data_IF_278802761901
#
_entry.id   IF_278802761901
#
_cell.length_a   1.000
_cell.length_b   1.000
_cell.length_c   1.000
_cell.angle_alpha   90.00
_cell.angle_beta   90.00
_cell.angle_gamma   90.00
#
_symmetry.space_group_name_H-M   'P 1'
#
loop_
_entity.id
_entity.type
_entity.pdbx_description
1 polymer ?
#
# COMPACT_ATOMS: atom_id res chain seq x y z
N UNK A 1 -1.92 7.23 4.70
CA UNK A 1 -1.17 9.15 5.14
C UNK A 1 0.11 8.69 6.30
N UNK A 2 0.59 9.69 6.63
CA UNK A 2 1.07 9.39 7.92
C UNK A 2 0.87 9.95 9.25
N UNK A 3 -0.11 11.08 8.71
CA UNK A 3 -1.31 11.89 9.76
C UNK A 3 -2.39 11.25 10.09
N UNK A 4 -2.82 9.81 9.06
CA UNK A 4 -4.25 9.15 9.33
C UNK A 4 -4.29 8.41 10.61
N UNK A 5 -5.08 8.77 11.78
CA UNK A 5 -4.96 7.45 12.87
C UNK A 5 -5.11 6.10 12.51
N UNK A 6 -5.99 5.63 11.35
CA UNK A 6 -6.39 4.57 11.01
C UNK A 6 -5.09 3.62 10.13
N UNK A 7 -4.42 4.50 9.68
CA UNK A 7 -2.61 4.12 9.03
C UNK A 7 -1.85 3.67 10.19
N UNK A 8 -2.22 4.77 11.16
CA UNK A 8 -0.47 4.42 12.21
C UNK A 8 -0.92 3.52 13.17
N UNK A 9 -2.63 3.40 13.34
CA UNK A 9 -2.63 2.55 14.71
C UNK A 9 -2.82 1.31 14.40
N UNK A 10 -2.93 0.94 12.77
CA UNK A 10 -3.61 -0.21 12.28
C UNK A 10 -2.51 -0.89 11.18
N UNK A 11 -2.73 0.65 9.98
CA UNK A 11 -2.03 -0.52 8.69
C UNK A 11 -0.70 0.00 8.62
N UNK A 12 0.08 0.59 9.50
CA UNK A 12 1.73 0.46 9.44
C UNK A 12 1.76 -0.94 10.18
N UNK A 13 1.42 -0.87 11.29
CA UNK A 13 1.56 -2.39 11.75
C UNK A 13 1.22 -3.54 10.97
N UNK A 14 0.61 -3.45 10.29
CA UNK A 14 0.21 -4.89 9.39
C UNK A 14 1.02 -5.24 8.02
N UNK A 15 1.35 -3.55 7.81
CA UNK A 15 2.01 -3.43 6.24
C UNK A 15 4.12 -4.50 7.07
N UNK A 16 4.31 -3.81 8.51
CA UNK A 16 5.33 -4.30 8.26
C UNK A 16 5.66 -5.91 8.40
N UNK A 17 4.17 -6.49 9.32
CA UNK A 17 4.33 -7.89 9.73
C UNK A 17 3.97 -8.57 8.45
N UNK A 18 2.80 -7.77 7.69
CA UNK A 18 2.74 -8.83 5.98
C UNK A 18 4.39 -8.51 5.48
N UNK A 19 5.31 -7.99 5.37
CA UNK A 19 6.22 -7.66 4.69
C UNK A 19 7.16 -8.61 5.34
N UNK A 20 7.36 -8.58 6.42
CA UNK A 20 8.39 -9.62 7.32
C UNK A 20 7.74 -11.32 7.21
N UNK A 21 6.86 -11.70 6.86
CA UNK A 21 6.09 -13.15 6.80
C UNK A 21 6.46 -12.83 5.08
N UNK A 22 5.58 -12.35 4.36
CA UNK A 22 5.49 -13.11 2.87
C UNK A 22 6.82 -12.50 1.86
N UNK A 23 7.42 -11.46 2.31
CA UNK A 23 8.74 -11.39 1.54
C UNK A 23 9.40 -12.60 1.36
N UNK A 24 9.94 -13.44 1.83
CA UNK A 24 10.56 -14.70 1.82
C UNK A 24 9.23 -15.64 1.23
N UNK A 25 8.41 -15.64 1.17
CA UNK A 25 7.23 -16.19 0.40
C UNK A 25 7.05 -15.59 -1.32
N UNK A 26 7.77 -14.45 -1.68
CA UNK A 26 7.69 -14.01 -2.79
C UNK A 26 6.58 -13.13 -2.94
N UNK A 27 6.15 -12.74 -1.79
CA UNK A 27 5.12 -11.09 -1.88
C UNK A 27 6.40 -9.74 -1.99
N UNK A 28 5.50 -9.10 -3.08
CA UNK A 28 6.28 -7.82 -2.71
C UNK A 28 4.95 -6.65 -2.13
N UNK A 29 5.84 -6.48 -1.00
CA UNK A 29 5.40 -5.66 -0.38
C UNK A 29 5.74 -4.01 -0.48
N UNK A 30 4.51 -3.18 -0.81
CA UNK A 30 4.74 -1.55 -1.31
C UNK A 30 3.77 -0.73 0.03
N UNK A 31 4.91 0.30 0.35
CA UNK A 31 3.56 1.40 0.86
C UNK A 31 3.13 2.36 -0.23
N UNK A 32 2.36 3.24 -0.31
CA UNK A 32 2.30 4.13 -1.04
C UNK A 32 1.97 5.33 -0.30
N UNK A 33 2.42 6.61 -0.12
CA UNK A 33 2.13 7.77 0.52
C UNK A 33 1.15 8.69 -0.45
N UNK A 34 0.20 8.48 -0.76
CA UNK A 34 -1.02 9.61 -1.01
C UNK A 34 -1.84 10.59 -0.29
N UNK A 35 -0.94 11.51 -0.61
CA UNK A 35 -1.23 12.81 0.38
C UNK A 35 -2.23 13.61 -0.71
N UNK A 36 -3.44 13.66 0.29
CA UNK A 36 -4.81 13.95 -0.32
C UNK A 36 -5.71 15.43 0.87
N UNK A 37 -4.94 15.72 1.46
CA UNK A 37 -4.99 16.61 2.05
C UNK A 37 -3.89 17.29 3.34
N UNK A 38 -4.19 18.17 4.09
CA UNK A 38 -2.98 18.72 4.98
C UNK A 38 -1.61 18.36 3.98
N UNK A 39 -1.60 18.80 2.52
CA UNK A 39 -0.18 18.16 1.83
C UNK A 39 0.92 19.41 2.47
N UNK A 40 1.27 20.58 2.98
CA UNK A 40 2.42 21.16 3.93
C UNK A 40 2.83 20.53 5.05
N UNK A 41 1.84 19.62 5.41
CA UNK A 41 2.22 19.02 6.96
C UNK A 41 3.07 18.17 6.38
N UNK A 42 2.97 17.14 5.37
CA UNK A 42 3.08 15.82 5.05
C UNK A 42 3.93 15.53 3.46
N UNK A 43 4.76 16.73 3.97
CA UNK A 43 6.31 16.67 3.21
C UNK A 43 6.77 15.65 3.03
N UNK A 44 7.77 15.04 1.62
CA UNK A 44 8.53 14.00 1.68
C UNK A 44 9.94 14.10 3.00
N UNK A 45 9.94 15.26 3.87
CA UNK A 45 11.47 15.15 4.80
C UNK A 45 10.55 14.54 6.25
N UNK A 46 9.42 15.25 6.22
CA UNK A 46 8.58 14.55 7.10
C UNK A 46 8.19 13.06 6.96
N UNK A 47 7.92 12.67 5.90
CA UNK A 47 7.60 10.72 5.58
C UNK A 47 8.95 10.22 5.77
N UNK A 48 10.10 11.21 5.50
CA UNK A 48 11.63 10.37 5.66
C UNK A 48 11.53 9.88 7.10
N UNK A 49 11.45 10.79 7.97
CA UNK A 49 11.60 10.93 9.73
C UNK A 49 10.78 9.94 9.72
N UNK A 50 8.88 10.06 9.58
CA UNK A 50 8.37 8.98 10.22
C UNK A 50 8.51 7.64 9.55
N UNK A 51 9.15 7.23 8.70
CA UNK A 51 9.06 5.83 8.23
C UNK A 51 10.60 4.86 9.13
N UNK A 52 11.23 6.05 9.08
CA UNK A 52 12.87 5.83 10.19
C UNK A 52 11.95 5.42 11.57
N UNK A 53 11.48 6.17 11.94
CA UNK A 53 10.65 6.44 13.55
C UNK A 53 10.16 4.80 13.78
N UNK A 54 8.87 4.44 12.84
CA UNK A 54 7.77 3.38 12.93
C UNK A 54 9.20 2.36 12.32
N UNK A 55 10.33 2.79 12.01
CA UNK A 55 11.02 1.02 11.39
C UNK A 55 10.42 0.61 10.39
N UNK A 56 9.68 1.37 9.22
CA UNK A 56 9.04 0.73 7.89
C UNK A 56 10.25 0.26 7.11
N UNK A 57 10.24 -0.87 6.50
CA UNK A 57 11.43 -1.66 5.75
C UNK A 57 11.08 -1.92 4.53
N UNK A 58 10.00 -1.87 3.94
CA UNK A 58 9.43 -2.15 3.03
C UNK A 58 9.78 -1.29 1.94
N UNK A 59 9.96 -0.59 0.91
CA UNK A 59 9.74 0.46 -0.05
C UNK A 59 8.54 1.18 0.17
N UNK A 60 9.24 2.51 0.13
CA UNK A 60 8.08 3.73 0.39
C UNK A 60 7.86 4.75 -0.99
N UNK A 61 6.81 4.27 -1.87
CA UNK A 61 6.53 5.38 -3.15
C UNK A 61 5.94 6.50 -2.38
N UNK A 62 6.03 7.98 -2.99
CA UNK A 62 5.24 9.17 -2.62
C UNK A 62 4.85 9.41 -4.16
N UNK A 63 3.01 9.04 -4.00
CA UNK A 63 2.10 9.30 -5.02
C UNK A 63 2.32 11.41 -5.94
N UNK A 64 2.33 10.90 -6.93
CA UNK A 64 2.74 11.98 -7.45
C UNK A 64 1.21 13.22 -7.50
N UNK A 65 1.41 14.40 -6.92
CA UNK A 65 0.61 15.39 -7.40
C UNK A 65 -0.19 15.59 -7.96
N UNK A 66 -1.50 15.83 -8.08
CA UNK A 66 -2.64 16.35 -8.96
C UNK A 66 -2.07 17.43 -10.03
N UNK A 67 -1.70 17.16 -11.58
CA UNK A 67 -1.69 17.85 -12.37
C UNK A 67 -2.42 18.88 -12.58
N UNK A 68 -3.42 19.17 -11.68
CA UNK A 68 -4.56 20.36 -11.99
C UNK A 68 -4.43 21.13 -10.58
N UNK A 69 -3.86 20.90 -10.19
CA UNK A 69 -3.63 21.80 -8.69
C UNK A 69 -4.74 20.48 -7.36
N UNK A 70 -5.62 19.93 -8.45
CA UNK A 70 -6.70 19.20 -7.42
C UNK A 70 -5.90 17.84 -6.10
N UNK A 71 -6.75 18.01 -4.86
CA UNK A 71 -6.30 17.81 -4.01
C UNK A 71 -5.77 15.86 -3.98
N UNK A 72 -6.33 15.45 -5.03
CA UNK A 72 -6.38 14.07 -5.27
C UNK A 72 -4.99 13.24 -5.83
N UNK A 73 -3.79 12.85 -5.65
CA UNK A 73 -2.85 12.72 -6.38
C UNK A 73 -3.06 11.41 -7.41
N UNK A 74 -2.52 11.03 -7.98
CA UNK A 74 -2.65 10.34 -9.90
C UNK A 74 -2.78 9.00 -9.11
N UNK A 75 -2.30 8.41 -8.67
CA UNK A 75 -2.21 6.70 -8.08
C UNK A 75 -3.61 6.52 -7.74
N UNK A 76 -3.59 7.74 -6.39
CA UNK A 76 -4.95 7.49 -5.82
C UNK A 76 -6.41 8.20 -6.60
N UNK A 77 -6.11 8.82 -7.65
CA UNK A 77 -7.35 9.14 -8.52
C UNK A 77 -7.26 7.47 -9.90
N UNK A 78 -6.36 6.96 -9.87
CA UNK A 78 -6.41 6.27 -11.00
C UNK A 78 -6.91 5.01 -10.25
N UNK A 79 -6.27 4.21 -9.11
CA UNK A 79 -7.29 3.01 -8.51
C UNK A 79 -8.31 3.67 -7.92
N UNK A 80 -9.31 4.81 -7.91
CA UNK A 80 -10.35 5.32 -7.33
C UNK A 80 -10.53 4.85 -5.75
N UNK A 81 -9.16 5.27 -5.32
CA UNK A 81 -9.25 4.91 -3.59
C UNK A 81 -9.82 5.82 -2.77
N UNK A 82 -11.08 5.36 -1.59
CA UNK A 82 -12.16 6.08 -1.42
C UNK A 82 -11.35 6.73 -0.12
N UNK A 83 -10.19 6.90 0.34
CA UNK A 83 -9.18 7.01 1.65
C UNK A 83 -8.09 6.68 1.91
N UNK A 84 -7.90 7.05 3.26
CA UNK A 84 -6.22 6.23 3.45
C UNK A 84 -7.11 5.44 5.32
N UNK A 85 -6.53 3.78 5.29
CA UNK A 85 -6.26 3.55 5.02
C UNK A 85 -6.39 2.57 3.37
N UNK A 86 -6.11 2.19 2.70
CA UNK A 86 -6.03 1.26 1.33
C UNK A 86 -5.08 0.63 1.45
N UNK A 87 -5.84 -1.17 1.36
CA UNK A 87 -4.86 -1.92 0.46
C UNK A 87 -5.45 -2.56 -0.97
N UNK A 88 -4.70 -2.36 -1.63
CA UNK A 88 -4.70 -3.11 -2.85
C UNK A 88 -3.38 -4.47 -3.14
N UNK A 89 -4.76 -5.64 -3.23
CA UNK A 89 -4.19 -7.24 -3.60
C UNK A 89 -4.21 -7.09 -4.70
N UNK A 90 -2.61 -7.78 -5.62
CA UNK A 90 -2.35 -7.13 -7.06
C UNK A 90 -1.36 -8.53 -7.56
N UNK A 91 -2.03 -9.60 -8.37
CA UNK A 91 -1.64 -11.22 -8.54
C UNK A 91 -0.24 -10.93 -9.57
N UNK A 92 0.57 -12.37 -9.22
CA UNK A 92 1.49 -12.26 -10.58
C UNK A 92 1.15 -11.99 -11.76
N UNK A 93 0.07 -11.42 -12.80
CA UNK A 93 -0.32 -11.20 -13.67
C UNK A 93 -0.24 -9.67 -13.71
N UNK A 94 -0.70 -8.86 -12.83
CA UNK A 94 -0.46 -7.84 -12.46
C UNK A 94 -1.96 -7.47 -12.12
N UNK A 95 -2.66 -8.38 -12.62
CA UNK A 95 -4.36 -7.95 -12.18
C UNK A 95 -4.51 -7.50 -11.06
N UNK A 96 -5.65 -5.98 -9.98
CA UNK A 96 -5.94 -6.05 -8.88
C UNK A 96 -6.90 -6.93 -8.74
N UNK A 97 -6.82 -7.52 -7.78
CA UNK A 97 -8.07 -8.74 -6.88
C UNK A 97 -8.42 -8.01 -6.03
N UNK A 98 -7.87 -7.44 -5.20
CA UNK A 98 -8.86 -6.66 -4.59
C UNK A 98 -8.38 -5.45 -4.24
N UNK A 99 -9.33 -4.24 -3.44
CA UNK A 99 -9.07 -3.32 -3.10
C UNK A 99 -10.03 -3.34 -1.74
N UNK A 100 -9.61 -2.96 -1.07
CA UNK A 100 -10.52 -2.96 0.86
C UNK A 100 -9.67 -1.33 1.25
N UNK A 101 -11.20 -0.68 1.76
CA UNK A 101 -10.47 0.69 2.21
C UNK A 101 -11.08 0.16 3.87
N UNK A 102 -10.20 0.62 4.65
CA UNK A 102 -10.26 0.79 6.17
C UNK A 102 -9.16 -0.19 6.57
N UNK A 103 -9.45 -0.91 7.67
CA UNK A 103 -9.12 -1.89 7.99
C UNK A 103 -9.25 -3.46 7.66
N UNK A 104 -8.89 -4.25 7.52
CA UNK A 104 -8.83 -5.22 7.55
C UNK A 104 -7.97 -6.37 8.42
N UNK A 105 -8.73 -8.01 8.80
CA UNK A 105 -7.80 -8.26 9.82
C UNK A 105 -7.08 -8.92 9.50
N UNK A 106 -6.27 -9.11 10.13
CA UNK A 106 -4.86 -10.08 10.07
C UNK A 106 -5.24 -11.27 9.46
N UNK A 107 -5.75 -11.95 10.03
CA UNK A 107 -5.79 -13.52 10.01
C UNK A 107 -6.69 -13.58 8.27
N UNK A 108 -7.43 -12.83 8.01
CA UNK A 108 -8.12 -12.35 6.16
C UNK A 108 -7.33 -12.46 5.09
N UNK A 109 -6.69 -10.91 6.09
CA UNK A 109 -5.25 -10.71 4.81
C UNK A 109 -4.39 -11.36 4.87
N UNK A 110 -3.79 -12.14 6.08
CA UNK A 110 -2.89 -13.54 5.46
C UNK A 110 -3.67 -14.33 4.38
N UNK A 111 -4.41 -15.00 5.13
CA UNK A 111 -5.33 -16.18 3.96
C UNK A 111 -5.01 -15.67 2.17
N UNK A 112 -5.51 -14.42 2.31
CA UNK A 112 -6.13 -13.79 0.98
C UNK A 112 -4.59 -13.08 0.05
N UNK A 113 -3.58 -12.79 0.84
CA UNK A 113 -2.37 -13.11 0.24
C UNK A 113 -1.70 -14.74 -0.14
N UNK A 114 -1.98 -15.29 1.26
CA UNK A 114 -1.45 -16.74 0.58
C UNK A 114 -2.12 -17.47 -0.31
N UNK A 115 -3.90 -17.43 -0.87
CA UNK A 115 -4.46 -17.34 -1.87
C UNK A 115 -3.75 -16.91 -2.96
N UNK A 116 -3.47 -15.97 -3.49
CA UNK A 116 -2.29 -15.44 -4.60
C UNK A 116 -1.17 -15.82 -4.49
N UNK A 117 -0.51 -16.00 -3.65
CA UNK A 117 0.92 -16.51 -3.52
C UNK A 117 0.82 -18.53 -4.06
N UNK A 118 -0.21 -18.67 -4.06
CA UNK A 118 -0.68 -20.42 -4.28
C UNK A 118 -1.10 -20.25 -6.01
N UNK A 119 -1.91 -19.17 -6.32
CA UNK A 119 -2.41 -19.63 -7.74
C UNK A 119 -1.26 -19.55 -8.65
N UNK A 120 -1.43 -20.77 -9.64
CA UNK A 120 -0.22 -20.94 -10.95
C UNK A 120 -0.06 -19.84 -11.58
N UNK A 121 0.89 -19.61 -11.52
CA UNK A 121 1.23 -17.94 -12.62
C UNK A 121 0.54 -18.76 -14.69
N UNK A 122 -0.27 -18.05 -14.63
CA UNK A 122 -0.22 -18.30 -16.26
C UNK A 122 0.55 -18.30 -16.53
N UNK A 123 0.92 -19.20 -18.09
CA UNK A 123 2.43 -19.46 -18.48
C UNK A 123 2.18 -18.05 -19.48
N UNK A 124 3.16 -17.04 -19.27
CA UNK A 124 3.46 -16.13 -19.75
C UNK A 124 3.24 -16.40 -21.12
N UNK A 125 2.85 -15.64 -22.03
CA UNK A 125 3.09 -15.37 -23.49
C UNK A 125 4.51 -15.55 -23.65
N UNK A 126 5.41 -16.39 -24.53
CA UNK A 126 6.75 -15.94 -24.68
C UNK A 126 6.36 -15.59 -26.13
N UNK A 127 6.57 -13.75 -26.32
CA UNK A 127 6.31 -13.77 -27.68
C UNK A 127 7.14 -11.92 -27.85
#
# INVERSE_FOLDING_TARGET
>A
QMLCPGCVSHAIPQLKAVHQQFTPLGAIVLGLHTVFEHHEAMTTAALRAFLHEYRVRCPVGVDTAAKDGGPIPETMAAYGMQGTPTFLLIDRSGHLRRQIFGHIPDLQLGAEIMQLLLEPSEPGWMG
#
